data_IF_758571775861
#
_entry.id   IF_758571775861
#
_cell.length_a   1.000
_cell.length_b   1.000
_cell.length_c   1.000
_cell.angle_alpha   90.00
_cell.angle_beta   90.00
_cell.angle_gamma   90.00
#
_symmetry.space_group_name_H-M   'P 1'
#
loop_
_entity.id
_entity.type
_entity.pdbx_description
1 polymer ?
#
# COMPACT_ATOMS: atom_id res chain seq x y z
N UNK A 1 20.24 -65.19 9.20
CA UNK A 1 19.47 -66.80 9.73
C UNK A 1 17.64 -66.41 9.81
N UNK A 2 17.11 -67.07 9.03
CA UNK A 2 15.57 -66.89 9.08
C UNK A 2 15.22 -65.87 9.07
N UNK A 3 13.48 -65.10 8.83
CA UNK A 3 12.60 -66.33 7.85
C UNK A 3 11.67 -64.95 7.03
N UNK A 4 11.16 -65.21 6.27
CA UNK A 4 9.70 -64.44 5.72
C UNK A 4 8.87 -65.51 5.89
N UNK A 5 7.42 -65.26 5.99
CA UNK A 5 6.31 -65.48 5.25
C UNK A 5 5.58 -64.67 4.89
N UNK A 6 5.26 -63.44 3.61
CA UNK A 6 4.29 -63.82 2.65
C UNK A 6 2.69 -64.19 3.32
N UNK A 7 1.92 -63.53 2.93
CA UNK A 7 1.06 -63.22 1.72
C UNK A 7 -0.09 -61.84 1.44
N UNK A 8 -0.67 -61.44 0.85
CA UNK A 8 -1.50 -61.46 -0.47
C UNK A 8 -2.68 -62.22 -0.40
N UNK A 9 -3.80 -60.83 -1.00
CA UNK A 9 -4.52 -60.92 -1.67
C UNK A 9 -5.74 -60.37 -1.75
N UNK A 10 -6.16 -59.90 -2.58
CA UNK A 10 -6.68 -59.53 -4.38
C UNK A 10 -7.96 -58.36 -4.39
N UNK A 11 -8.34 -58.27 -5.26
CA UNK A 11 -9.17 -57.39 -6.60
C UNK A 11 -10.44 -57.22 -5.87
N UNK A 12 -11.15 -55.99 -6.36
CA UNK A 12 -11.63 -56.04 -7.70
C UNK A 12 -11.72 -55.24 -8.85
N UNK A 13 -11.62 -55.30 -10.17
CA UNK A 13 -12.27 -54.26 -11.18
C UNK A 13 -13.45 -54.31 -10.83
N UNK A 14 -14.43 -53.17 -11.83
CA UNK A 14 -15.09 -53.38 -12.20
C UNK A 14 -15.47 -52.02 -13.41
N UNK A 15 -15.06 -52.42 -14.64
CA UNK A 15 -15.01 -51.42 -16.02
C UNK A 15 -16.41 -51.56 -16.54
N UNK A 16 -16.63 -50.05 -17.07
CA UNK A 16 -17.64 -50.72 -18.59
C UNK A 16 -17.50 -49.24 -19.55
N UNK A 17 -17.43 -48.96 -20.17
CA UNK A 17 -17.19 -48.38 -21.71
C UNK A 17 -18.46 -47.68 -22.60
N UNK A 18 -18.70 -47.37 -23.23
CA UNK A 18 -19.42 -46.02 -23.14
C UNK A 18 -20.68 -46.17 -24.95
N UNK A 19 -21.53 -45.38 -24.57
CA UNK A 19 -22.61 -45.04 -25.79
C UNK A 19 -22.49 -43.69 -26.25
N UNK A 20 -22.10 -43.40 -27.31
CA UNK A 20 -22.84 -42.64 -28.59
C UNK A 20 -24.33 -42.08 -28.95
N UNK A 21 -23.77 -40.66 -28.87
CA UNK A 21 -24.59 -39.94 -29.59
C UNK A 21 -26.08 -40.13 -30.48
N UNK A 22 -26.54 -38.35 -30.40
CA UNK A 22 -26.16 -37.72 -31.42
C UNK A 22 -26.51 -36.05 -31.35
N UNK A 23 -25.51 -35.95 -31.94
CA UNK A 23 -25.49 -34.20 -32.90
C UNK A 23 -27.43 -33.27 -32.76
N UNK A 24 -27.64 -32.23 -33.09
CA UNK A 24 -28.20 -31.30 -33.91
C UNK A 24 -27.07 -30.30 -33.78
N UNK A 25 -27.78 -29.34 -35.09
CA UNK A 25 -26.44 -28.26 -35.76
C UNK A 25 -27.50 -27.12 -35.37
N UNK A 26 -26.73 -25.83 -34.59
CA UNK A 26 -27.50 -24.33 -35.27
C UNK A 26 -28.63 -23.74 -34.87
N UNK A 27 -28.63 -23.17 -33.83
CA UNK A 27 -29.27 -21.71 -34.33
C UNK A 27 -28.40 -20.65 -33.13
N UNK A 28 -28.07 -19.40 -34.46
CA UNK A 28 -28.15 -17.68 -33.37
C UNK A 28 -26.72 -17.92 -32.68
N UNK A 29 -26.09 -16.57 -32.78
CA UNK A 29 -24.85 -15.82 -32.05
C UNK A 29 -25.67 -15.13 -30.64
N UNK A 30 -25.64 -15.98 -29.79
CA UNK A 30 -26.09 -15.33 -28.55
C UNK A 30 -24.92 -13.90 -28.13
N UNK A 31 -25.58 -12.71 -28.68
CA UNK A 31 -24.41 -11.47 -28.48
C UNK A 31 -24.49 -12.07 -26.82
N UNK A 32 -22.86 -11.85 -26.64
CA UNK A 32 -22.02 -11.07 -25.69
C UNK A 32 -22.90 -10.08 -25.03
N UNK A 33 -23.82 -10.50 -23.64
CA UNK A 33 -24.24 -9.54 -23.02
C UNK A 33 -23.18 -8.60 -22.89
N UNK A 34 -23.92 -6.98 -23.64
CA UNK A 34 -22.72 -6.09 -23.88
C UNK A 34 -22.22 -5.64 -22.24
N UNK A 35 -20.93 -4.94 -22.16
CA UNK A 35 -20.22 -5.18 -21.19
C UNK A 35 -20.63 -3.96 -20.81
N UNK A 36 -21.76 -4.07 -19.56
CA UNK A 36 -22.30 -2.96 -18.80
C UNK A 36 -21.09 -1.83 -18.38
N UNK A 37 -20.70 -0.35 -19.34
CA UNK A 37 -20.15 0.13 -18.55
C UNK A 37 -19.96 0.59 -17.49
N UNK A 38 -19.73 0.11 -16.21
CA UNK A 38 -19.77 0.21 -14.50
C UNK A 38 -18.41 1.49 -14.59
N UNK A 39 -19.41 2.62 -14.94
CA UNK A 39 -18.45 4.13 -14.43
C UNK A 39 -18.03 3.57 -13.32
N UNK A 40 -16.60 3.85 -13.19
CA UNK A 40 -15.62 4.29 -12.51
C UNK A 40 -16.02 5.17 -11.19
N UNK A 41 -15.73 4.25 -9.74
CA UNK A 41 -16.02 5.35 -8.81
C UNK A 41 -15.10 7.00 -9.39
N UNK A 42 -15.90 7.56 -9.11
CA UNK A 42 -15.11 9.20 -9.53
C UNK A 42 -15.85 10.54 -8.48
N UNK A 43 -14.80 10.55 -7.63
CA UNK A 43 -14.84 11.47 -6.79
C UNK A 43 -14.60 12.53 -7.04
N UNK A 44 -15.05 13.78 -7.06
CA UNK A 44 -15.06 15.39 -6.86
C UNK A 44 -14.98 15.94 -5.56
N UNK A 45 -13.87 16.88 -4.83
CA UNK A 45 -13.87 17.09 -4.23
C UNK A 45 -13.12 18.66 -3.43
N UNK A 46 -13.85 19.38 -2.92
CA UNK A 46 -12.98 20.58 -2.54
C UNK A 46 -12.32 20.44 -1.06
N UNK A 47 -11.03 20.42 -1.40
CA UNK A 47 -10.08 20.48 0.43
C UNK A 47 -10.58 21.50 1.22
N UNK A 48 -10.58 22.47 1.06
CA UNK A 48 -10.25 23.82 2.04
C UNK A 48 -11.81 24.78 1.40
N UNK A 49 -12.98 24.37 1.43
CA UNK A 49 -13.78 25.51 1.39
C UNK A 49 -13.62 27.31 1.48
N UNK A 50 -12.66 26.97 2.62
CA UNK A 50 -13.09 28.18 3.03
C UNK A 50 -11.40 29.48 2.67
N UNK A 51 -11.10 28.68 1.42
CA UNK A 51 -9.88 29.50 0.63
C UNK A 51 -10.18 29.71 -0.84
N UNK A 52 -9.59 30.32 -1.00
CA UNK A 52 -10.00 30.57 -3.19
C UNK A 52 -9.35 29.06 -3.69
N UNK A 53 -10.26 28.84 -4.15
CA UNK A 53 -10.29 27.78 -5.35
C UNK A 53 -10.22 28.18 -6.19
N UNK A 54 -8.26 28.44 -7.12
CA UNK A 54 -7.94 28.65 -8.50
C UNK A 54 -7.03 27.41 -8.95
N UNK A 55 -7.52 26.39 -8.22
CA UNK A 55 -6.69 25.28 -9.23
C UNK A 55 -7.80 24.24 -9.42
N UNK A 56 -6.85 23.13 -9.97
CA UNK A 56 -8.17 21.28 -9.69
C UNK A 56 -6.87 20.34 -9.84
N UNK A 57 -6.86 19.54 -9.36
CA UNK A 57 -6.04 18.54 -9.34
C UNK A 57 -6.84 16.90 -9.63
N UNK A 58 -6.57 16.51 -10.60
CA UNK A 58 -6.92 14.93 -10.92
C UNK A 58 -6.25 14.10 -10.46
N UNK A 59 -6.30 13.26 -9.79
CA UNK A 59 -6.00 12.13 -9.42
C UNK A 59 -6.48 10.30 -10.28
N UNK A 60 -5.25 9.84 -10.90
CA UNK A 60 -5.96 8.21 -11.37
C UNK A 60 -4.94 7.63 -10.55
N UNK A 61 -6.00 6.20 -10.01
CA UNK A 61 -5.24 5.62 -9.48
C UNK A 61 -5.69 4.14 -9.80
N UNK A 62 -4.64 3.20 -10.18
CA UNK A 62 -4.22 2.11 -11.00
C UNK A 62 -4.16 1.32 -10.01
N UNK A 63 -4.28 -0.37 -10.37
CA UNK A 63 -4.24 -1.32 -9.87
C UNK A 63 -2.53 -1.83 -10.33
N UNK A 64 -1.93 -1.45 -8.98
CA UNK A 64 -0.54 -1.11 -8.93
C UNK A 64 0.05 -3.09 -8.84
N UNK A 65 -0.87 -3.79 -8.62
CA UNK A 65 -0.96 -5.22 -8.45
C UNK A 65 -0.78 -6.39 -9.59
N UNK A 66 -1.30 -5.58 -10.99
CA UNK A 66 -1.78 -6.26 -12.00
C UNK A 66 -0.17 -6.79 -12.54
N UNK A 67 0.59 -7.97 -12.89
CA UNK A 67 1.25 -8.20 -13.42
C UNK A 67 1.92 -7.45 -14.99
N UNK A 68 1.38 -6.09 -15.18
CA UNK A 68 1.72 -5.55 -16.34
C UNK A 68 2.94 -4.86 -16.41
N UNK A 69 3.66 -4.80 -17.17
CA UNK A 69 4.39 -3.43 -17.68
C UNK A 69 4.00 -2.31 -17.69
N UNK A 70 2.53 -1.81 -17.99
CA UNK A 70 1.69 -0.83 -18.10
C UNK A 70 1.04 -0.24 -16.71
N UNK A 71 0.55 1.16 -15.95
CA UNK A 71 -0.37 1.22 -15.66
C UNK A 71 -1.29 0.41 -15.77
N UNK A 72 -1.97 -0.08 -14.52
CA UNK A 72 -2.90 -1.22 -14.58
C UNK A 72 -4.01 -0.64 -14.52
N UNK A 73 -5.54 -1.43 -14.47
CA UNK A 73 -6.60 -1.33 -14.58
C UNK A 73 -6.56 0.12 -13.66
N UNK A 74 -7.74 0.83 -13.79
CA UNK A 74 -8.11 2.14 -13.04
C UNK A 74 -8.72 1.92 -11.99
N UNK A 75 -7.93 1.65 -10.74
CA UNK A 75 -9.61 1.55 -9.80
C UNK A 75 -10.19 3.03 -9.39
N UNK A 76 -9.91 4.12 -8.90
CA UNK A 76 -10.34 5.17 -8.78
C UNK A 76 -9.86 6.25 -9.85
N UNK A 77 -10.81 7.11 -9.85
CA UNK A 77 -10.60 8.93 -9.95
C UNK A 77 -10.54 9.79 -8.89
N UNK A 78 -10.15 10.87 -8.94
CA UNK A 78 -10.63 11.65 -7.92
C UNK A 78 -9.87 13.35 -8.28
N UNK A 79 -10.82 14.19 -8.45
CA UNK A 79 -10.33 15.35 -9.02
C UNK A 79 -11.07 16.01 -7.96
N UNK A 80 -9.92 17.24 -7.15
CA UNK A 80 -9.96 18.11 -6.01
C UNK A 80 -9.63 19.30 -6.52
N UNK A 81 -11.00 19.96 -6.06
CA UNK A 81 -11.00 21.48 -5.90
C UNK A 81 -9.76 22.18 -4.91
N UNK A 82 -8.81 23.09 -5.37
CA UNK A 82 -8.10 23.15 -4.28
C UNK A 82 -7.65 25.16 -4.37
N UNK A 83 -6.76 25.43 -3.05
CA UNK A 83 -6.03 26.41 -3.63
C UNK A 83 -4.41 26.63 -3.68
N UNK A 84 -3.68 27.21 -5.10
CA UNK A 84 -2.62 27.17 -5.38
C UNK A 84 -1.79 27.67 -4.53
N UNK A 85 -2.17 28.82 -3.70
CA UNK A 85 -1.59 29.54 -2.53
C UNK A 85 -1.10 28.70 -1.51
N UNK A 86 -1.83 27.80 -1.14
CA UNK A 86 -1.59 26.83 -0.04
C UNK A 86 -0.40 25.69 -0.91
N UNK A 87 -0.37 25.67 -1.76
CA UNK A 87 0.54 24.44 -2.08
C UNK A 87 2.02 25.06 -1.89
N UNK A 88 2.97 24.14 -1.69
CA UNK A 88 4.39 24.38 -2.13
C UNK A 88 4.37 24.95 -3.60
N UNK A 89 5.44 25.83 -3.98
CA UNK A 89 5.57 26.20 -4.99
C UNK A 89 5.91 25.61 -6.52
N UNK A 90 7.25 24.26 -5.69
CA UNK A 90 7.07 23.51 -7.16
C UNK A 90 5.86 22.44 -7.18
N UNK A 91 4.58 22.49 -7.04
CA UNK A 91 2.98 21.35 -7.10
C UNK A 91 2.70 23.03 -7.86
N UNK A 92 2.31 24.12 -7.04
CA UNK A 92 1.31 25.28 -7.84
C UNK A 92 1.71 25.33 -9.25
N UNK A 93 3.60 25.58 -9.18
CA UNK A 93 3.92 25.78 -10.66
C UNK A 93 3.65 24.49 -11.77
N UNK A 94 3.43 23.53 -11.31
CA UNK A 94 2.89 22.46 -11.77
C UNK A 94 1.58 22.01 -12.43
N UNK A 95 0.84 22.48 -11.87
CA UNK A 95 -1.10 22.81 -11.94
C UNK A 95 -1.54 23.81 -12.34
N UNK A 96 -0.93 25.00 -12.52
CA UNK A 96 -1.21 26.44 -12.68
C UNK A 96 -1.13 26.76 -14.00
N UNK A 97 -0.85 25.95 -14.98
CA UNK A 97 -0.26 26.10 -16.31
C UNK A 97 -2.10 25.31 -16.98
N UNK A 98 -2.60 26.35 -18.15
CA UNK A 98 -3.52 25.78 -19.35
C UNK A 98 -3.50 24.03 -19.04
N UNK A 99 -2.64 23.36 -19.17
CA UNK A 99 -2.48 21.57 -19.36
C UNK A 99 -2.90 20.89 -18.21
N UNK A 100 -4.31 20.52 -17.87
CA UNK A 100 -4.71 19.81 -17.05
C UNK A 100 -3.36 18.90 -16.71
N UNK A 101 -2.80 18.94 -15.80
CA UNK A 101 -1.98 17.34 -15.74
C UNK A 101 -3.00 16.37 -15.07
N UNK A 102 -2.51 15.52 -15.31
CA UNK A 102 -3.43 14.34 -13.98
C UNK A 102 -2.27 13.44 -13.31
N UNK A 103 -2.24 13.56 -11.95
CA UNK A 103 -1.70 12.30 -11.35
C UNK A 103 -2.06 11.09 -11.60
N UNK A 104 -0.93 10.18 -11.86
CA UNK A 104 -0.98 8.79 -11.84
C UNK A 104 0.08 8.08 -11.37
N UNK A 105 -0.50 6.94 -10.84
CA UNK A 105 0.99 6.32 -9.78
C UNK A 105 0.68 5.94 -8.31
N UNK A 106 0.26 6.66 -7.66
CA UNK A 106 -0.27 7.02 -6.30
C UNK A 106 -1.66 6.90 -6.44
N UNK A 107 -1.80 6.46 -4.94
CA UNK A 107 -3.32 6.22 -4.77
C UNK A 107 -4.17 7.52 -4.60
N UNK A 108 -5.75 7.55 -4.66
CA UNK A 108 -5.93 8.62 -4.60
C UNK A 108 -6.02 9.32 -3.02
N UNK A 109 -5.97 8.13 -1.96
CA UNK A 109 -5.84 8.68 -0.65
C UNK A 109 -4.47 9.40 -0.47
N UNK A 110 -3.34 8.99 -0.93
CA UNK A 110 -1.72 9.84 -0.17
C UNK A 110 -1.76 10.60 -0.95
N UNK A 111 -2.48 11.17 -2.45
CA UNK A 111 -2.29 12.37 -2.94
C UNK A 111 -3.67 13.08 -1.90
N UNK A 112 -4.58 12.63 -1.37
CA UNK A 112 -5.54 13.25 -1.03
C UNK A 112 -4.96 14.30 0.43
N UNK A 113 -4.11 13.22 1.19
CA UNK A 113 -3.71 13.04 2.51
C UNK A 113 -2.55 14.75 2.41
N UNK A 114 -1.61 14.76 1.30
CA UNK A 114 -0.94 16.11 1.24
C UNK A 114 -1.44 17.23 0.83
N UNK A 115 -2.31 17.07 -0.11
CA UNK A 115 -3.34 18.45 -0.40
C UNK A 115 -4.16 18.92 0.79
N UNK A 116 -4.47 17.78 1.76
CA UNK A 116 -5.07 18.46 2.98
C UNK A 116 -4.11 18.82 4.04
N UNK A 117 -3.20 18.40 4.10
CA UNK A 117 -2.01 18.93 5.01
C UNK A 117 -1.69 20.07 4.41
N UNK A 118 -0.99 20.41 3.58
CA UNK A 118 -1.01 21.69 2.76
C UNK A 118 -2.45 22.61 2.87
N UNK A 119 -3.07 22.17 2.79
CA UNK A 119 -4.77 23.49 3.52
C UNK A 119 -5.07 23.36 4.59
N UNK A 120 -4.04 22.58 5.65
CA UNK A 120 -4.67 22.75 7.05
C UNK A 120 -6.23 22.14 6.96
N UNK A 121 -6.27 20.85 6.34
CA UNK A 121 -8.08 20.72 6.39
C UNK A 121 -7.89 18.87 6.36
N UNK A 122 -6.77 18.51 7.14
CA UNK A 122 -6.83 16.95 7.54
C UNK A 122 -8.49 16.62 8.12
N UNK A 123 -8.63 15.53 7.63
CA UNK A 123 -10.06 14.38 8.32
C UNK A 123 -9.91 13.60 9.50
N UNK A 124 -10.79 13.43 10.36
CA UNK A 124 -10.68 12.37 10.82
C UNK A 124 -10.31 10.72 10.03
N UNK A 125 -11.05 10.41 8.75
CA UNK A 125 -10.91 9.66 8.10
C UNK A 125 -9.39 9.41 7.51
N UNK A 126 -8.62 10.56 7.32
CA UNK A 126 -7.11 10.57 6.88
C UNK A 126 -5.94 9.59 7.76
N UNK A 127 -6.91 9.63 8.89
CA UNK A 127 -6.02 9.19 10.21
C UNK A 127 -6.13 8.11 10.16
N UNK A 128 -6.90 7.49 9.73
CA UNK A 128 -7.44 6.02 9.46
C UNK A 128 -6.73 5.30 8.04
N UNK A 129 -5.98 6.05 7.42
CA UNK A 129 -5.15 5.38 5.90
C UNK A 129 -4.69 3.93 6.88
N UNK A 130 -4.47 2.39 5.80
CA UNK A 130 -3.79 1.81 6.01
C UNK A 130 -2.16 1.95 5.96
N UNK A 131 -1.49 1.60 6.25
CA UNK A 131 0.21 1.45 6.61
C UNK A 131 0.41 1.69 4.46
N UNK A 132 -0.08 0.89 3.72
CA UNK A 132 0.44 0.74 2.73
C UNK A 132 0.08 2.33 1.78
N UNK A 133 -1.00 2.76 2.46
CA UNK A 133 -1.08 4.72 2.02
C UNK A 133 -0.04 5.64 2.41
N UNK A 134 -0.09 5.18 3.68
CA UNK A 134 1.90 6.13 4.49
C UNK A 134 2.70 5.90 3.77
N UNK A 135 3.18 4.27 2.61
CA UNK A 135 4.42 4.44 1.92
C UNK A 135 3.85 5.30 0.64
N UNK A 136 2.47 4.81 0.01
CA UNK A 136 2.36 6.26 -1.57
C UNK A 136 2.63 7.25 -0.58
N UNK A 137 2.14 7.88 0.07
CA UNK A 137 1.93 9.25 0.99
C UNK A 137 4.04 9.61 0.87
N UNK A 138 4.49 8.81 1.53
CA UNK A 138 6.06 9.00 1.40
C UNK A 138 6.80 8.78 0.00
N UNK A 139 6.23 8.20 -1.14
CA UNK A 139 6.40 8.18 -2.06
C UNK A 139 6.43 9.39 -3.11
N UNK A 140 4.74 9.71 -2.90
CA UNK A 140 4.55 11.10 -3.55
C UNK A 140 5.45 12.37 -3.04
N UNK A 141 5.86 12.03 -1.62
CA UNK A 141 6.41 13.14 -1.37
C UNK A 141 7.88 13.25 -1.78
N UNK A 142 8.36 12.07 -2.01
CA UNK A 142 10.03 12.27 -2.23
C UNK A 142 10.20 12.33 -3.87
N UNK A 143 9.04 12.13 -4.41
CA UNK A 143 9.15 12.17 -5.79
C UNK A 143 9.12 13.54 -6.55
N UNK A 144 8.19 14.09 -5.51
CA UNK A 144 7.85 15.57 -5.89
C UNK A 144 8.67 16.61 -4.93
N UNK A 145 9.21 16.54 -3.99
CA UNK A 145 10.36 17.20 -3.18
C UNK A 145 9.87 17.72 -2.21
N UNK A 146 8.75 16.70 -1.77
CA UNK A 146 8.18 17.79 -0.67
C UNK A 146 8.67 17.55 0.41
N UNK A 147 8.03 18.40 1.27
CA UNK A 147 8.90 18.50 3.03
C UNK A 147 8.04 17.61 3.46
N UNK A 148 8.61 16.20 3.79
CA UNK A 148 8.20 15.50 4.58
C UNK A 148 8.07 15.48 6.20
N UNK A 149 8.71 16.50 6.60
CA UNK A 149 8.56 17.00 7.89
C UNK A 149 7.33 17.33 7.92
N UNK A 150 6.31 17.75 7.14
CA UNK A 150 5.20 18.19 7.39
C UNK A 150 3.99 17.06 7.74
N UNK A 151 4.23 16.14 7.44
CA UNK A 151 3.54 14.70 7.86
C UNK A 151 3.59 14.44 9.36
N UNK A 152 4.57 14.89 9.96
CA UNK A 152 4.71 14.58 11.23
C UNK A 152 3.75 14.71 12.39
N UNK A 153 3.45 15.90 12.36
CA UNK A 153 1.99 16.25 12.94
C UNK A 153 0.86 15.15 12.95
N UNK A 154 0.44 14.80 11.68
CA UNK A 154 -0.37 13.98 11.01
C UNK A 154 0.06 12.05 11.82
N UNK A 155 1.61 12.32 11.44
CA UNK A 155 1.46 10.55 11.77
C UNK A 155 1.57 10.28 13.06
N UNK A 156 2.18 11.02 13.98
CA UNK A 156 1.90 11.28 15.53
C UNK A 156 0.01 10.63 15.87
N UNK A 157 -0.71 11.43 15.08
CA UNK A 157 -1.95 11.35 15.06
C UNK A 157 -2.76 10.17 14.50
N UNK A 158 -2.20 9.53 13.75
CA UNK A 158 -2.48 8.10 12.95
C UNK A 158 -1.75 7.65 13.58
N UNK A 159 -0.42 7.02 14.39
CA UNK A 159 0.41 6.48 14.71
C UNK A 159 -0.88 5.37 15.80
N UNK A 160 -1.21 6.67 17.01
CA UNK A 160 -1.93 6.68 18.04
C UNK A 160 -3.59 6.30 17.65
N UNK A 161 -3.99 6.39 16.82
CA UNK A 161 -4.95 5.45 16.06
C UNK A 161 -4.94 4.32 15.76
N UNK A 162 -4.35 3.90 14.67
CA UNK A 162 -3.87 2.71 14.30
C UNK A 162 -3.19 1.87 15.19
N UNK A 163 -2.72 1.79 16.32
CA UNK A 163 -2.01 1.06 16.98
C UNK A 163 -2.09 1.43 18.11
N UNK A 164 -2.88 1.36 19.10
CA UNK A 164 -3.39 2.24 20.68
C UNK A 164 -2.85 1.30 21.61
N UNK A 165 -2.93 -0.23 20.96
CA UNK A 165 -2.42 -1.77 21.57
C UNK A 165 -0.64 -2.02 20.66
N UNK A 166 0.13 -1.34 21.25
CA UNK A 166 1.45 -1.30 20.19
C UNK A 166 2.04 -2.94 21.01
N UNK A 167 1.72 -3.35 22.01
CA UNK A 167 2.49 -4.71 22.44
C UNK A 167 1.51 -5.29 21.60
N UNK A 168 1.12 -5.30 20.63
CA UNK A 168 0.27 -6.72 20.58
C UNK A 168 0.54 -6.12 18.67
N UNK A 169 1.21 -5.79 18.61
CA UNK A 169 1.73 -5.81 16.87
C UNK A 169 2.47 -7.04 16.27
N UNK A 170 1.99 -7.64 15.05
CA UNK A 170 2.47 -8.92 15.27
C UNK A 170 4.09 -7.97 13.73
N UNK A 171 5.07 -9.08 13.35
CA UNK A 171 6.24 -8.72 13.07
C UNK A 171 6.11 -8.74 11.41
N UNK A 172 4.68 -8.45 10.58
CA UNK A 172 4.87 -8.29 9.61
C UNK A 172 4.47 -6.67 8.97
N UNK A 173 3.39 -6.40 10.41
CA UNK A 173 2.93 -5.17 10.88
C UNK A 173 4.28 -3.86 11.14
N UNK A 174 5.36 -4.61 12.08
CA UNK A 174 6.38 -3.77 12.62
C UNK A 174 7.49 -3.88 11.09
N UNK A 175 7.78 -4.94 9.99
CA UNK A 175 8.73 -4.94 8.97
C UNK A 175 8.19 -3.52 8.02
N UNK A 176 6.47 -3.54 7.86
CA UNK A 176 6.19 -2.44 7.67
C UNK A 176 5.92 -1.00 8.24
N UNK A 177 6.65 -0.63 9.49
CA UNK A 177 6.52 -0.02 9.70
C UNK A 177 7.70 0.58 9.96
N UNK A 178 9.19 -0.28 10.01
CA UNK A 178 10.15 0.25 9.73
C UNK A 178 10.43 1.35 8.74
N UNK A 179 10.18 2.32 7.63
CA UNK A 179 10.60 3.08 6.79
C UNK A 179 10.03 4.02 6.86
N UNK A 180 8.84 4.45 7.70
CA UNK A 180 7.60 5.39 8.00
C UNK A 180 8.55 5.47 9.25
N UNK A 181 8.34 5.08 9.70
CA UNK A 181 9.44 4.86 11.81
C UNK A 181 10.86 6.04 11.58
N UNK A 182 11.73 5.70 10.50
CA UNK A 182 12.44 6.03 10.00
C UNK A 182 12.38 7.95 9.59
N UNK A 183 11.61 7.95 8.52
CA UNK A 183 11.17 9.20 7.66
C UNK A 183 10.38 10.13 9.03
N UNK A 184 9.46 9.72 8.83
CA UNK A 184 8.58 10.43 10.14
C UNK A 184 8.39 10.30 11.46
N UNK A 185 8.67 9.17 12.25
CA UNK A 185 8.06 8.66 13.76
C UNK A 185 9.76 9.39 14.56
N UNK A 186 10.82 9.73 13.90
CA UNK A 186 11.67 9.60 14.43
C UNK A 186 12.51 8.90 15.15
N UNK A 187 13.56 8.76 16.34
CA UNK A 187 14.24 8.23 16.80
C UNK A 187 13.31 7.40 18.02
N UNK A 188 12.22 7.82 18.97
CA UNK A 188 11.62 7.22 19.49
C UNK A 188 10.77 5.99 18.89
N UNK A 189 9.71 6.17 17.84
CA UNK A 189 9.07 4.88 17.27
C UNK A 189 9.84 4.01 16.27
N UNK A 190 11.16 4.94 15.87
CA UNK A 190 12.48 3.96 15.14
C UNK A 190 12.53 2.44 16.24
N UNK A 191 13.47 2.89 17.17
CA UNK A 191 13.69 2.22 18.56
C UNK A 191 12.99 1.54 18.86
N UNK A 192 11.36 1.66 18.87
CA UNK A 192 10.77 1.01 19.43
C UNK A 192 10.18 -0.43 18.65
N UNK A 193 10.05 0.28 17.25
CA UNK A 193 9.72 -0.95 16.41
C UNK A 193 10.94 -1.84 15.57
N UNK A 194 12.38 -1.39 16.16
CA UNK A 194 13.32 -1.94 15.80
C UNK A 194 13.41 -3.29 17.12
N UNK A 195 13.90 -2.98 18.47
CA UNK A 195 13.49 -3.64 19.52
C UNK A 195 12.46 -4.80 19.51
N UNK A 196 11.17 -4.23 19.13
CA UNK A 196 10.11 -5.12 19.31
C UNK A 196 10.09 -6.25 18.01
N UNK A 197 10.28 -5.50 16.84
CA UNK A 197 10.88 -6.94 15.50
C UNK A 197 11.73 -7.62 16.09
N UNK A 198 12.75 -7.42 16.75
CA UNK A 198 13.61 -8.29 16.91
C UNK A 198 13.65 -9.06 18.14
N UNK A 199 13.19 -8.69 19.41
CA UNK A 199 12.09 -9.54 20.05
C UNK A 199 12.03 -10.71 19.47
N UNK A 200 10.73 -10.49 18.70
CA UNK A 200 10.00 -11.30 17.98
C UNK A 200 10.24 -12.35 16.56
N UNK A 201 11.30 -12.22 16.37
CA UNK A 201 12.19 -12.60 14.92
C UNK A 201 13.53 -12.63 15.32
N UNK A 202 14.47 -12.21 15.22
CA UNK A 202 15.93 -12.32 15.51
C UNK A 202 16.35 -11.61 14.33
N UNK A 203 15.55 -10.90 13.78
CA UNK A 203 15.92 -10.36 12.30
C UNK A 203 15.12 -8.70 12.02
N UNK A 204 15.32 -7.75 11.66
CA UNK A 204 15.43 -6.61 10.94
C UNK A 204 14.37 -6.10 9.61
N UNK A 205 13.86 -7.41 8.96
CA UNK A 205 13.39 -7.42 7.80
C UNK A 205 12.55 -6.47 7.48
N UNK A 206 12.80 -5.70 6.40
CA UNK A 206 11.46 -4.96 6.19
C UNK A 206 10.74 -5.25 4.82
N UNK A 207 9.54 -4.89 5.09
CA UNK A 207 8.33 -5.25 4.11
C UNK A 207 8.00 -3.91 3.77
N UNK A 208 7.87 -3.65 2.38
CA UNK A 208 7.57 -2.83 1.34
C UNK A 208 6.21 -2.96 0.89
N UNK A 209 5.12 -2.51 1.62
CA UNK A 209 3.96 -3.00 0.83
C UNK A 209 3.05 -2.63 -0.65
N UNK A 210 4.22 -1.28 -0.99
CA UNK A 210 3.65 -0.19 -1.91
C UNK A 210 4.65 -0.99 -3.51
N UNK A 211 4.65 -0.20 -4.27
CA UNK A 211 5.36 -0.92 -5.69
C UNK A 211 6.88 -0.10 -5.61
N UNK A 212 7.35 0.88 -4.85
CA UNK A 212 8.46 1.67 -4.96
C UNK A 212 9.13 1.42 -3.72
N UNK A 213 9.77 -0.08 -5.00
CA UNK A 213 10.99 -0.93 -4.24
C UNK A 213 12.30 0.23 -3.77
N UNK A 214 12.51 1.18 -4.00
CA UNK A 214 13.48 2.58 -4.28
C UNK A 214 13.01 2.94 -2.40
N UNK A 215 11.83 3.37 -1.62
CA UNK A 215 11.13 2.95 -0.08
C UNK A 215 12.06 1.97 0.53
N UNK A 216 13.28 2.14 1.14
CA UNK A 216 13.76 1.48 2.12
C UNK A 216 14.71 1.70 3.04
N UNK A 217 14.77 1.28 4.52
CA UNK A 217 15.77 2.23 5.33
C UNK A 217 17.00 2.06 5.06
N UNK A 218 18.12 2.42 4.92
CA UNK A 218 19.12 2.42 4.53
C UNK A 218 19.91 1.69 5.08
N UNK A 219 20.60 0.40 4.23
CA UNK A 219 21.49 -0.68 5.24
C UNK A 219 22.28 -0.23 6.14
N UNK A 220 22.62 0.69 6.08
CA UNK A 220 24.01 1.05 7.35
C UNK A 220 23.11 1.40 8.64
N UNK A 221 21.66 2.07 8.47
CA UNK A 221 20.91 2.18 9.54
C UNK A 221 20.14 1.34 10.18
N UNK A 222 20.14 -0.14 9.23
CA UNK A 222 19.52 -1.22 9.51
C UNK A 222 20.92 -2.24 10.13
N UNK A 223 21.94 -2.22 10.04
CA UNK A 223 23.18 -3.20 10.45
C UNK A 223 23.53 -2.02 12.08
N UNK A 224 22.97 -0.89 12.09
CA UNK A 224 23.18 -0.18 13.15
C UNK A 224 22.34 -0.79 14.29
N UNK A 225 21.45 -0.68 13.56
CA UNK A 225 19.73 -1.06 14.92
C UNK A 225 19.98 -2.65 14.80
N UNK A 226 20.28 -3.40 14.44
CA UNK A 226 20.56 -4.75 14.97
C UNK A 226 21.68 -5.06 15.82
N UNK A 227 23.15 -4.42 15.28
CA UNK A 227 23.88 -4.14 16.53
C UNK A 227 23.30 -3.46 17.73
N UNK A 228 22.77 -2.70 18.10
CA UNK A 228 21.98 -2.05 18.74
C UNK A 228 20.66 -3.22 19.92
N UNK A 229 20.09 -3.42 18.97
CA UNK A 229 19.51 -4.70 19.77
C UNK A 229 20.15 -6.01 20.16
N UNK A 230 20.95 -6.40 19.51
CA UNK A 230 21.71 -7.41 20.23
C UNK A 230 22.20 -7.20 21.21
N UNK A 231 22.76 -5.99 21.34
CA UNK A 231 23.70 -5.28 23.18
C UNK A 231 22.72 -5.33 23.96
N UNK A 232 21.22 -4.97 23.52
CA UNK A 232 20.15 -4.65 24.36
C UNK A 232 19.46 -6.24 24.88
N UNK A 233 19.68 -7.27 23.96
CA UNK A 233 19.45 -8.85 24.87
C UNK A 233 20.57 -9.67 24.11
N UNK A 234 21.10 -9.36 25.68
CA UNK A 234 22.31 -10.85 25.61
C UNK A 234 22.17 -12.00 25.89
N UNK A 235 20.71 -12.21 25.92
CA UNK A 235 20.62 -13.45 26.18
C UNK A 235 20.26 -14.17 25.49
N UNK A 236 20.34 -13.96 23.92
CA UNK A 236 19.30 -14.24 22.63
C UNK A 236 19.15 -15.86 22.75
N UNK A 237 18.02 -16.70 23.31
CA UNK A 237 17.71 -17.70 23.27
C UNK A 237 17.10 -18.36 21.67
N UNK A 238 18.21 -19.14 21.83
CA UNK A 238 17.97 -20.09 20.20
C UNK A 238 17.82 -21.31 20.79
#
# INVERSE_FOLDING_TARGET
MASRPKSRSKEAQLSRKPSRLPNPKASGPAAAPAATSRSLPHTIETINPKLPIDGTIDVVEHDSSAASTTLGPVLQRASFSISLKALPASIASTYSGPSRQVVTGYTVASVHLWLSVFHNAVTAAQHLLPIEEVWYALAFGLHHGLPLHRLNPWFETWWAKMFPLLGTLRSDVLRSLLYPCYELGGAAKLDFVVKRLWQLTGDLGESNPSRYAELRVPKNVIEWAEEQAKADDPGGSV
#
